data_IF_573042862734
#
_entry.id   IF_573042862734
#
_cell.length_a   1.000
_cell.length_b   1.000
_cell.length_c   1.000
_cell.angle_alpha   90.00
_cell.angle_beta   90.00
_cell.angle_gamma   90.00
#
_symmetry.space_group_name_H-M   'P 1'
#
loop_
_entity.id
_entity.type
_entity.pdbx_description
1 polymer ?
#
# COMPACT_ATOMS: atom_id res chain seq x y z
N UNK A 1 -4.28 7.00 14.26
CA UNK A 1 -3.36 5.48 13.22
C UNK A 1 -3.58 4.41 13.55
N UNK A 2 -2.83 4.20 14.63
CA UNK A 2 -2.48 2.69 15.13
C UNK A 2 -3.91 2.26 15.09
N UNK A 3 -5.01 2.35 16.15
CA UNK A 3 -5.98 1.78 16.01
C UNK A 3 -6.18 1.44 15.05
N UNK A 4 -6.63 2.98 14.23
CA UNK A 4 -7.40 2.76 12.86
C UNK A 4 -6.71 1.25 11.45
N UNK A 5 -5.95 1.31 11.89
CA UNK A 5 -5.01 0.31 11.09
C UNK A 5 -4.89 -1.28 11.53
N UNK A 6 -4.84 -1.04 12.85
CA UNK A 6 -5.36 -2.29 13.59
C UNK A 6 -6.69 -2.53 13.25
N UNK A 7 -7.14 -2.10 12.73
CA UNK A 7 -8.69 -2.58 11.83
C UNK A 7 -8.83 -2.58 10.27
N UNK A 8 -7.77 -3.09 9.78
CA UNK A 8 -7.51 -3.56 8.27
C UNK A 8 -7.69 -4.93 7.58
N UNK A 9 -8.26 -6.15 8.87
CA UNK A 9 -8.81 -7.02 8.59
C UNK A 9 -9.46 -7.28 7.67
N UNK A 10 -10.44 -6.64 7.68
CA UNK A 10 -11.27 -7.05 6.01
C UNK A 10 -10.64 -7.11 4.71
N UNK A 11 -9.72 -5.97 4.76
CA UNK A 11 -9.17 -5.62 3.08
C UNK A 11 -7.97 -6.75 3.33
N UNK A 12 -7.41 -7.58 4.18
CA UNK A 12 -6.06 -8.14 4.49
C UNK A 12 -6.62 -10.11 4.22
N UNK A 13 -7.89 -9.94 4.36
CA UNK A 13 -8.04 -10.88 4.35
C UNK A 13 -9.57 -11.14 2.76
N UNK A 14 -9.94 -10.16 2.64
CA UNK A 14 -11.38 -10.41 1.62
C UNK A 14 -10.99 -11.33 0.74
N UNK A 15 -10.16 -11.66 -0.46
CA UNK A 15 -9.87 -12.80 -0.99
C UNK A 15 -10.63 -13.87 -0.37
N UNK A 16 -9.62 -14.20 0.30
CA UNK A 16 -9.75 -14.95 1.05
C UNK A 16 -11.72 -15.69 1.30
N UNK A 17 -12.07 -14.60 1.87
CA UNK A 17 -13.70 -14.29 2.66
C UNK A 17 -14.39 -14.75 1.63
N UNK A 18 -14.40 -14.06 0.32
CA UNK A 18 -15.05 -13.92 -1.02
C UNK A 18 -14.87 -15.49 -1.67
N UNK A 19 -13.71 -16.10 -1.71
CA UNK A 19 -13.62 -17.40 -2.16
C UNK A 19 -14.32 -18.28 -1.11
N UNK A 20 -13.63 -18.25 -0.18
CA UNK A 20 -13.52 -19.68 0.75
C UNK A 20 -15.29 -19.24 1.56
N UNK A 21 -16.06 -18.12 2.14
CA UNK A 21 -17.32 -18.18 3.02
C UNK A 21 -18.35 -17.54 1.90
N UNK A 22 -18.12 -17.46 0.70
CA UNK A 22 -19.19 -16.58 -0.23
C UNK A 22 -18.93 -17.30 -1.38
N UNK A 23 -18.38 -18.49 -1.79
CA UNK A 23 -18.13 -19.12 -2.92
C UNK A 23 -17.84 -18.58 -4.02
N UNK A 24 -17.51 -17.34 -4.25
CA UNK A 24 -17.40 -16.89 -5.59
C UNK A 24 -15.85 -17.08 -6.07
N UNK A 25 -15.84 -17.24 -7.40
CA UNK A 25 -14.25 -17.24 -7.90
C UNK A 25 -13.59 -16.15 -7.80
N UNK A 26 -12.04 -16.60 -7.58
CA UNK A 26 -11.00 -15.82 -7.38
C UNK A 26 -11.12 -14.80 -8.37
N UNK A 27 -11.53 -14.85 -9.08
CA UNK A 27 -11.91 -13.76 -10.65
C UNK A 27 -12.73 -12.90 -10.21
N UNK A 28 -13.83 -13.17 -9.45
CA UNK A 28 -15.03 -12.19 -8.86
C UNK A 28 -14.43 -11.98 -7.56
N UNK A 29 -13.26 -12.27 -7.03
CA UNK A 29 -12.61 -12.20 -5.58
C UNK A 29 -11.71 -10.60 -6.02
N UNK A 30 -11.04 -11.01 -7.53
CA UNK A 30 -10.14 -9.92 -7.47
C UNK A 30 -10.79 -8.95 -8.14
N UNK A 31 -11.92 -8.69 -8.97
CA UNK A 31 -12.95 -8.05 -9.58
C UNK A 31 -12.91 -6.68 -8.38
N UNK A 32 -13.57 -7.48 -7.10
CA UNK A 32 -14.05 -6.63 -5.86
C UNK A 32 -12.86 -6.15 -5.58
N UNK A 33 -11.87 -6.45 -5.03
CA UNK A 33 -10.69 -5.81 -4.43
C UNK A 33 -10.09 -4.73 -5.70
N UNK A 34 -10.25 -5.10 -6.90
CA UNK A 34 -10.17 -3.76 -8.13
C UNK A 34 -10.96 -2.84 -7.70
N UNK A 35 -12.55 -3.04 -7.28
CA UNK A 35 -13.78 -1.95 -6.95
C UNK A 35 -13.08 -0.87 -6.04
N UNK A 36 -12.81 -2.09 -4.40
CA UNK A 36 -12.56 -1.26 -3.80
C UNK A 36 -11.16 -0.24 -3.95
N UNK A 37 -10.38 -0.53 -5.08
CA UNK A 37 -9.60 0.31 -5.58
C UNK A 37 -9.58 1.40 -6.24
N UNK A 38 -10.98 0.93 -6.62
CA UNK A 38 -12.01 2.38 -7.76
C UNK A 38 -11.74 3.44 -6.88
N UNK A 39 -12.95 2.53 -5.35
CA UNK A 39 -13.43 3.98 -4.42
C UNK A 39 -12.00 4.14 -3.74
N UNK A 40 -11.02 4.00 -3.25
CA UNK A 40 -10.01 4.10 -3.12
C UNK A 40 -9.50 5.61 -3.49
N UNK A 41 -9.23 5.07 -4.57
CA UNK A 41 -8.94 6.56 -5.55
C UNK A 41 -9.92 7.87 -5.23
N UNK A 42 -11.26 7.60 -5.54
CA UNK A 42 -12.01 8.64 -5.47
C UNK A 42 -11.76 8.96 -4.55
N UNK A 43 -11.98 7.68 -2.99
CA UNK A 43 -11.71 8.85 -1.52
C UNK A 43 -11.26 9.35 -1.25
N UNK A 44 -9.74 9.21 -1.73
CA UNK A 44 -8.44 9.60 -1.72
C UNK A 44 -8.61 11.43 -2.20
N UNK A 45 -8.96 11.51 -3.29
CA UNK A 45 -8.93 12.58 -4.26
C UNK A 45 -9.85 13.95 -3.71
N UNK A 46 -11.31 12.81 -3.38
CA UNK A 46 -12.50 13.71 -2.54
C UNK A 46 -11.92 13.85 -0.87
N UNK A 47 -11.18 13.15 -0.59
CA UNK A 47 -11.09 13.32 0.69
C UNK A 47 -10.03 14.67 0.80
N UNK A 48 -9.25 14.87 -0.14
CA UNK A 48 -8.39 16.36 -0.20
C UNK A 48 -8.49 17.28 -0.63
N UNK A 49 -10.26 17.25 -1.28
CA UNK A 49 -10.74 18.61 -1.95
C UNK A 49 -11.60 19.08 -0.36
N UNK A 50 -12.44 17.45 0.24
CA UNK A 50 -13.24 17.66 1.36
C UNK A 50 -12.34 18.04 2.62
N UNK A 51 -11.09 17.95 3.07
CA UNK A 51 -10.13 18.35 4.01
C UNK A 51 -9.63 19.99 3.78
N UNK A 52 -9.71 20.38 2.47
CA UNK A 52 -9.59 22.10 2.28
C UNK A 52 -10.57 22.32 2.50
N UNK A 53 -12.01 22.35 2.33
CA UNK A 53 -13.54 22.82 2.48
C UNK A 53 -13.76 22.78 4.18
N UNK A 54 -14.56 21.32 4.58
CA UNK A 54 -14.95 21.44 5.87
C UNK A 54 -13.75 21.21 6.97
N UNK A 55 -12.02 20.87 6.78
CA UNK A 55 -11.19 20.72 7.57
C UNK A 55 -10.90 19.11 7.38
N UNK A 56 -9.89 18.70 8.15
CA UNK A 56 -9.00 17.59 8.79
C UNK A 56 -9.89 17.03 9.95
N UNK A 57 -10.49 17.59 10.47
CA UNK A 57 -10.56 17.04 11.81
C UNK A 57 -12.50 16.32 11.74
N UNK A 58 -13.22 17.37 10.94
CA UNK A 58 -14.87 16.77 10.76
C UNK A 58 -14.81 15.95 9.69
N UNK A 59 -13.74 15.97 8.79
CA UNK A 59 -13.62 14.92 7.92
C UNK A 59 -12.85 13.69 7.95
N UNK A 60 -12.30 13.45 9.29
CA UNK A 60 -11.52 12.18 9.88
C UNK A 60 -12.82 11.47 10.97
N UNK A 61 -13.17 12.45 11.53
CA UNK A 61 -14.28 11.80 12.25
C UNK A 61 -15.48 11.57 11.71
N UNK A 62 -16.12 12.63 10.36
CA UNK A 62 -17.19 11.43 10.05
C UNK A 62 -16.82 10.40 8.73
N UNK A 63 -15.46 10.46 8.65
CA UNK A 63 -14.99 9.21 7.68
C UNK A 63 -14.63 8.05 8.41
N UNK A 64 -14.60 7.89 9.46
CA UNK A 64 -14.24 6.64 10.63
C UNK A 64 -15.12 6.40 10.85
N UNK A 65 -16.13 7.16 11.60
CA UNK A 65 -17.60 6.87 11.84
C UNK A 65 -18.20 5.58 10.50
N UNK A 66 -18.55 6.50 9.51
CA UNK A 66 -19.29 6.20 8.36
C UNK A 66 -18.67 4.98 7.73
N UNK A 67 -17.10 5.07 7.87
CA UNK A 67 -16.71 3.54 7.27
C UNK A 67 -16.72 2.82 8.54
N UNK A 68 -16.61 2.90 9.27
CA UNK A 68 -16.87 1.96 10.87
C UNK A 68 -18.43 1.23 10.60
N UNK A 69 -19.16 1.80 10.16
CA UNK A 69 -20.44 1.69 9.50
C UNK A 69 -20.48 0.81 8.63
N UNK A 70 -20.27 1.16 7.57
CA UNK A 70 -20.12 0.25 6.11
C UNK A 70 -19.25 -0.58 6.33
N UNK A 71 -18.50 -0.89 6.99
CA UNK A 71 -17.74 -2.52 7.64
C UNK A 71 -18.74 -3.31 7.86
N UNK A 72 -19.44 -2.86 9.15
CA UNK A 72 -20.72 -3.89 9.54
C UNK A 72 -21.76 -3.93 9.04
N UNK A 73 -21.95 -2.95 7.80
CA UNK A 73 -22.89 -3.47 6.76
C UNK A 73 -22.43 -4.52 5.65
N UNK A 74 -21.27 -3.95 5.13
CA UNK A 74 -20.73 -4.87 3.95
C UNK A 74 -20.88 -6.81 4.63
N UNK A 75 -19.85 -7.03 6.15
CA UNK A 75 -20.51 -7.98 6.69
C UNK A 75 -21.78 -8.89 6.51
N UNK A 76 -23.19 -8.20 6.19
CA UNK A 76 -23.95 -9.09 5.54
C UNK A 76 -24.22 -9.03 4.56
N UNK A 77 -23.47 -8.44 3.52
CA UNK A 77 -23.78 -8.87 1.99
C UNK A 77 -23.20 -9.97 1.78
N UNK A 78 -23.59 -10.66 0.49
CA UNK A 78 -23.74 -12.05 0.17
C UNK A 78 -23.63 -12.16 -1.61
N UNK A 79 -24.18 -11.06 -1.87
CA UNK A 79 -24.18 -10.99 -3.73
C UNK A 79 -22.69 -10.20 -4.01
N UNK A 80 -22.59 -10.76 -5.16
CA UNK A 80 -20.91 -10.14 -5.71
C UNK A 80 -21.57 -8.93 -6.63
N UNK A 81 -22.66 -8.42 -6.78
CA UNK A 81 -23.05 -7.14 -6.84
C UNK A 81 -23.12 -6.08 -5.90
N UNK A 82 -23.83 -6.48 -4.49
CA UNK A 82 -24.04 -5.96 -3.09
C UNK A 82 -22.43 -6.18 -2.26
N UNK A 83 -21.93 -6.64 -2.81
CA UNK A 83 -20.09 -6.77 -1.84
C UNK A 83 -19.76 -6.12 -2.97
N UNK A 84 -19.52 -5.45 -4.30
CA UNK A 84 -18.96 -5.04 -4.86
C UNK A 84 -18.68 -3.72 -4.90
N UNK A 85 -20.29 -3.34 -5.00
CA UNK A 85 -20.74 -1.91 -4.40
C UNK A 85 -20.45 -1.39 -2.83
N UNK A 86 -20.48 -1.95 -1.91
CA UNK A 86 -20.40 -1.79 -0.73
C UNK A 86 -18.78 -1.81 -0.45
N UNK A 87 -17.90 -2.67 -1.27
CA UNK A 87 -16.18 -2.42 -1.90
C UNK A 87 -16.21 -0.92 -1.89
N UNK A 88 -16.85 -0.42 -2.89
CA UNK A 88 -16.70 1.07 -3.34
C UNK A 88 -16.91 1.92 -2.63
N UNK A 89 -18.14 1.70 -2.21
CA UNK A 89 -18.50 3.01 -1.06
C UNK A 89 -17.36 2.50 -0.13
N UNK A 90 -17.63 1.71 0.58
CA UNK A 90 -16.47 1.42 1.99
C UNK A 90 -15.24 2.03 1.90
N UNK A 91 -14.36 1.49 0.54
CA UNK A 91 -12.97 2.22 0.14
C UNK A 91 -12.96 3.58 -0.13
N UNK A 92 -14.29 4.09 -0.66
CA UNK A 92 -14.36 5.94 -0.83
C UNK A 92 -14.09 6.50 1.00
N UNK A 93 -15.03 6.19 1.60
CA UNK A 93 -14.45 6.55 3.09
C UNK A 93 -13.32 6.52 3.82
N UNK A 94 -12.93 5.25 3.60
CA UNK A 94 -11.78 4.60 4.66
C UNK A 94 -10.47 5.41 4.07
N UNK A 95 -10.49 5.37 2.10
CA UNK A 95 -9.02 6.13 1.71
C UNK A 95 -9.37 7.51 2.14
N UNK A 96 -10.39 8.26 2.22
CA UNK A 96 -10.66 9.78 2.30
C UNK A 96 -10.08 10.24 3.76
N UNK A 97 -10.12 9.50 4.57
CA UNK A 97 -8.54 10.05 6.24
C UNK A 97 -7.62 10.04 5.83
N UNK A 98 -7.06 9.46 4.67
CA UNK A 98 -5.55 9.31 4.34
C UNK A 98 -5.05 10.94 4.23
N UNK A 99 -5.43 11.81 3.66
CA UNK A 99 -5.14 13.33 3.36
C UNK A 99 -5.32 13.97 4.69
N UNK A 100 -6.67 14.15 4.96
CA UNK A 100 -6.92 14.34 6.21
C UNK A 100 -5.89 14.07 6.97
N UNK A 101 -5.46 13.08 7.78
CA UNK A 101 -4.32 12.41 8.53
C UNK A 101 -3.13 13.32 8.20
N UNK A 102 -2.80 13.06 7.31
CA UNK A 102 -1.21 14.42 6.84
C UNK A 102 -1.73 15.58 6.98
N UNK A 103 -3.23 16.29 6.62
CA UNK A 103 -3.24 17.73 7.27
C UNK A 103 -3.31 17.54 8.59
N UNK A 104 -3.74 16.52 9.47
CA UNK A 104 -3.70 17.09 10.95
C UNK A 104 -2.12 16.62 11.50
N UNK A 105 -1.15 15.82 10.84
CA UNK A 105 0.09 15.67 11.31
C UNK A 105 0.65 17.19 11.19
N UNK A 106 0.62 17.40 10.21
CA UNK A 106 1.00 18.71 9.40
C UNK A 106 0.39 20.24 10.61
N UNK A 107 -0.65 20.10 10.97
CA UNK A 107 -1.15 21.38 12.08
C UNK A 107 -0.42 20.96 13.54
N UNK A 108 -0.51 19.58 14.14
CA UNK A 108 -0.65 19.70 15.23
C UNK A 108 1.20 19.59 15.68
N UNK A 109 1.65 19.22 14.22
CA UNK A 109 3.20 18.98 14.67
C UNK A 109 4.21 20.51 14.69
N UNK A 110 4.79 20.91 15.59
CA UNK A 110 5.55 22.10 15.37
C UNK A 110 6.84 22.11 14.39
N UNK A 111 7.55 22.86 13.51
CA UNK A 111 8.60 22.62 12.49
C UNK A 111 9.55 21.82 12.82
N UNK A 112 10.29 22.24 13.74
CA UNK A 112 11.37 20.55 14.97
C UNK A 112 11.26 19.96 15.23
N UNK A 113 9.60 19.21 15.32
CA UNK A 113 9.30 18.02 15.24
C UNK A 113 8.33 17.31 14.58
N UNK A 114 8.31 17.91 13.20
CA UNK A 114 7.37 17.63 12.07
C UNK A 114 7.62 16.27 11.73
N UNK A 115 9.52 16.38 11.23
CA UNK A 115 10.09 14.63 10.67
C UNK A 115 9.46 13.09 11.72
N UNK A 116 10.02 13.81 12.63
CA UNK A 116 9.23 12.86 13.92
C UNK A 116 7.63 12.55 14.25
N UNK A 117 7.29 13.17 13.86
CA UNK A 117 5.74 13.08 13.33
C UNK A 117 5.30 12.01 13.03
N UNK A 118 5.79 12.28 11.68
CA UNK A 118 5.98 11.61 10.27
C UNK A 118 6.05 10.05 10.41
N UNK A 119 7.14 9.95 10.56
CA UNK A 119 8.14 9.04 11.17
C UNK A 119 7.38 7.87 12.52
N UNK A 120 6.96 8.39 13.40
CA UNK A 120 5.91 7.56 14.65
C UNK A 120 4.72 7.80 13.94
N UNK A 121 3.88 7.88 12.70
CA UNK A 121 2.59 8.13 12.30
C UNK A 121 2.96 6.69 11.20
N UNK A 122 4.04 6.47 10.39
CA UNK A 122 4.50 5.53 9.75
C UNK A 122 4.60 4.30 10.30
N UNK A 123 5.07 4.24 11.97
CA UNK A 123 5.49 3.08 12.59
C UNK A 123 4.02 2.90 13.03
N UNK A 124 3.46 3.81 13.48
CA UNK A 124 2.26 3.09 14.15
C UNK A 124 1.09 2.28 13.36
N UNK A 125 1.41 2.96 11.70
CA UNK A 125 0.72 2.08 10.49
C UNK A 125 1.13 0.97 10.37
N UNK A 126 2.43 0.68 10.26
CA UNK A 126 2.80 -0.47 9.97
C UNK A 126 2.89 -1.69 11.48
N UNK A 127 3.04 -1.12 12.73
CA UNK A 127 2.62 -2.07 13.84
C UNK A 127 0.94 -2.30 13.64
N UNK A 128 -0.19 -1.25 13.52
CA UNK A 128 -1.30 -1.55 13.00
C UNK A 128 -1.55 -2.09 12.22
N UNK A 129 -0.43 -2.85 10.89
CA UNK A 129 -0.69 -3.27 10.17
C UNK A 129 -0.48 -5.03 10.57
N UNK A 130 0.77 -4.93 11.28
CA UNK A 130 1.36 -6.38 12.27
C UNK A 130 -0.13 -6.87 13.08
N UNK A 131 -0.64 -5.74 13.55
CA UNK A 131 -1.75 -6.67 14.41
C UNK A 131 -2.86 -6.95 13.74
N UNK A 132 -3.30 -6.12 12.93
CA UNK A 132 -4.28 -6.77 12.25
C UNK A 132 -4.27 -7.63 11.63
N UNK A 133 -3.14 -8.09 10.87
CA UNK A 133 -3.00 -9.49 10.22
C UNK A 133 -3.20 -10.28 11.30
N UNK A 134 -2.25 -10.01 12.39
CA UNK A 134 -2.58 -11.03 13.25
C UNK A 134 -3.87 -11.38 14.12
N UNK A 135 -4.73 -10.42 14.54
CA UNK A 135 -5.77 -10.22 14.96
C UNK A 135 -6.60 -10.74 13.97
N UNK A 136 -6.43 -10.47 12.27
CA UNK A 136 -7.58 -10.88 11.53
C UNK A 136 -7.69 -12.81 11.01
N UNK A 137 -5.90 -13.06 11.27
CA UNK A 137 -5.91 -14.28 11.11
C UNK A 137 -6.52 -14.73 12.11
N UNK A 138 -6.66 -14.75 13.42
CA UNK A 138 -7.01 -15.48 14.38
C UNK A 138 -8.93 -15.48 14.75
N UNK A 139 -9.29 -14.14 14.16
CA UNK A 139 -10.99 -14.39 14.39
C UNK A 139 -11.59 -14.33 13.06
N UNK A 140 -10.43 -14.48 11.80
CA UNK A 140 -11.39 -15.58 10.46
C UNK A 140 -11.01 -17.19 10.52
N UNK A 141 -10.12 -17.59 11.97
CA UNK A 141 -10.33 -19.26 11.73
C UNK A 141 -11.12 -19.56 12.90
N UNK A 142 -12.39 -18.41 13.37
CA UNK A 142 -13.26 -18.66 14.08
C UNK A 142 -14.42 -18.53 13.72
N UNK A 143 -14.87 -17.07 13.31
CA UNK A 143 -15.48 -16.42 11.96
C UNK A 143 -15.08 -15.42 11.23
N UNK A 144 -15.42 -15.45 9.67
CA UNK A 144 -14.93 -14.38 9.11
C UNK A 144 -15.97 -12.92 8.91
N UNK A 145 -17.48 -13.00 9.76
CA UNK A 145 -18.24 -12.21 9.94
C UNK A 145 -17.31 -10.91 11.40
N UNK A 146 -16.70 -11.96 11.80
CA UNK A 146 -15.88 -11.25 13.05
C UNK A 146 -14.90 -9.92 12.49
N UNK A 147 -14.64 -10.44 11.69
CA UNK A 147 -13.62 -9.29 11.00
C UNK A 147 -14.37 -7.69 10.40
N UNK A 148 -15.42 -8.14 10.02
CA UNK A 148 -16.28 -7.18 9.82
C UNK A 148 -16.91 -6.25 11.04
N UNK A 149 -16.96 -6.59 11.71
CA UNK A 149 -17.42 -6.16 13.00
C UNK A 149 -16.42 -5.47 13.85
N UNK A 150 -15.19 -6.02 14.07
CA UNK A 150 -14.25 -5.30 14.40
C UNK A 150 -13.36 -3.89 13.86
N UNK A 151 -13.28 -4.42 12.55
CA UNK A 151 -12.60 -3.47 11.49
C UNK A 151 -14.11 -2.25 11.96
N UNK A 152 -14.96 -2.34 12.12
CA UNK A 152 -16.06 -1.42 11.88
C UNK A 152 -15.69 -0.37 13.42
N UNK A 153 -15.88 -1.61 14.38
CA UNK A 153 -15.68 -1.18 16.23
C UNK A 153 -14.15 -0.38 15.78
N UNK A 154 -13.40 -1.07 15.60
CA UNK A 154 -11.70 0.05 15.52
C UNK A 154 -11.96 1.34 14.74
N UNK A 155 -12.62 1.30 13.98
CA UNK A 155 -12.67 3.00 12.57
C UNK A 155 -13.30 3.90 14.04
N UNK A 156 -14.79 3.10 14.26
CA UNK A 156 -15.99 3.97 15.38
C UNK A 156 -14.94 4.45 16.44
N UNK A 157 -14.20 3.37 17.19
CA UNK A 157 -12.89 3.50 18.46
C UNK A 157 -12.40 4.79 18.17
N UNK A 158 -11.19 4.94 16.91
CA UNK A 158 -10.94 5.58 16.58
C UNK A 158 -11.43 7.33 16.20
N UNK A 159 -12.70 7.08 15.72
CA UNK A 159 -13.58 8.54 15.74
C UNK A 159 -13.40 9.08 17.09
N UNK A 160 -14.03 8.08 17.64
CA UNK A 160 -14.62 8.57 19.13
C UNK A 160 -13.17 9.08 20.02
N UNK A 161 -12.32 8.44 20.00
CA UNK A 161 -10.87 8.92 20.67
C UNK A 161 -10.52 10.43 20.01
N UNK A 162 -10.48 10.47 18.61
CA UNK A 162 -10.24 11.73 18.09
C UNK A 162 -11.12 12.60 18.71
N UNK A 163 -12.43 12.58 18.82
CA UNK A 163 -13.19 13.44 19.72
C UNK A 163 -12.90 13.77 21.19
N UNK A 164 -12.18 13.04 21.58
CA UNK A 164 -12.17 12.88 23.09
C UNK A 164 -10.59 13.80 23.33
N UNK A 165 -9.30 13.11 22.57
CA UNK A 165 -8.27 13.22 22.65
C UNK A 165 -7.74 14.76 21.86
N UNK A 166 -8.39 14.92 20.83
CA UNK A 166 -7.99 15.91 19.78
C UNK A 166 -8.54 17.18 19.89
N UNK A 167 -8.69 18.35 20.01
CA UNK A 167 -8.92 20.12 20.37
C UNK A 167 -9.56 20.09 18.87
N UNK A 168 -10.58 20.46 18.65
CA UNK A 168 -11.42 20.87 16.82
C UNK A 168 -10.27 22.11 16.92
N UNK A 169 -9.53 21.93 15.62
CA UNK A 169 -8.63 22.51 15.00
C UNK A 169 -9.57 24.11 14.06
N UNK A 170 -9.74 25.18 13.98
CA UNK A 170 -10.04 26.19 13.59
C UNK A 170 -9.18 25.70 12.02
N UNK A 171 -10.54 26.54 11.14
CA UNK A 171 -10.18 25.75 9.60
C UNK A 171 -9.02 27.07 9.33
N UNK A 172 -7.85 26.56 9.47
CA UNK A 172 -6.72 27.75 8.77
C UNK A 172 -6.80 27.61 7.03
N UNK A 173 -7.65 28.54 5.80
CA UNK A 173 -7.10 28.61 4.59
C UNK A 173 -6.08 29.03 4.33
N UNK A 174 -4.94 28.33 4.47
CA UNK A 174 -3.74 28.25 4.22
C UNK A 174 -3.51 28.89 2.51
N UNK A 175 -4.21 29.87 2.02
CA UNK A 175 -3.70 30.33 0.22
C UNK A 175 -2.56 30.48 0.54
N UNK A 176 -2.10 29.58 -0.44
CA UNK A 176 -0.12 29.69 -0.81
C UNK A 176 -0.31 30.50 -2.33
N UNK A 177 0.19 31.76 -2.10
CA UNK A 177 0.13 32.50 -3.07
C UNK A 177 1.08 31.52 -3.87
N UNK A 178 0.61 31.31 -5.43
CA UNK A 178 1.95 30.53 -6.28
C UNK A 178 2.62 31.73 -6.76
N UNK A 179 3.79 31.61 -7.04
CA UNK A 179 4.69 32.87 -7.18
C UNK A 179 4.93 32.11 -9.05
N UNK A 180 4.92 32.73 -9.50
CA UNK A 180 4.62 32.20 -11.18
C UNK A 180 5.40 32.15 -12.39
N UNK A 181 7.02 33.15 -11.18
CA UNK A 181 8.17 32.95 -12.19
C UNK A 181 9.34 32.60 -12.43
N UNK A 182 8.78 30.80 -11.77
CA UNK A 182 10.05 30.26 -12.10
C UNK A 182 9.71 29.00 -12.84
N UNK A 183 10.90 28.80 -14.20
CA UNK A 183 10.26 27.95 -15.00
C UNK A 183 10.57 26.52 -14.60
N UNK A 184 9.68 26.04 -14.49
CA UNK A 184 8.51 24.59 -14.07
C UNK A 184 9.35 23.56 -15.57
N UNK A 185 10.28 22.81 -15.06
CA UNK A 185 10.62 21.52 -15.55
C UNK A 185 9.47 20.15 -15.39
N UNK A 186 8.61 20.34 -16.31
CA UNK A 186 7.72 19.17 -16.04
C UNK A 186 8.03 17.72 -15.71
N UNK A 187 7.62 16.91 -14.93
CA UNK A 187 7.50 15.41 -14.72
C UNK A 187 7.08 14.77 -16.18
N UNK A 188 6.39 15.07 -16.76
CA UNK A 188 5.97 14.78 -18.11
C UNK A 188 7.24 14.79 -19.22
N UNK A 189 7.90 15.41 -19.13
CA UNK A 189 9.12 15.99 -20.10
C UNK A 189 10.48 15.36 -19.23
N UNK A 190 10.39 14.48 -18.54
CA UNK A 190 11.46 14.02 -17.75
C UNK A 190 11.64 12.77 -17.67
N UNK A 191 12.10 12.01 -19.58
CA UNK A 191 12.12 10.68 -19.31
C UNK A 191 12.76 9.68 -18.99
N UNK A 192 14.12 10.44 -18.31
CA UNK A 192 14.14 9.09 -16.92
C UNK A 192 13.47 9.09 -15.71
N UNK A 193 12.57 10.11 -15.72
CA UNK A 193 11.53 10.23 -14.62
C UNK A 193 10.42 9.12 -14.85
N UNK A 194 9.50 9.35 -16.22
CA UNK A 194 8.80 8.62 -16.90
C UNK A 194 9.01 6.87 -16.80
N UNK A 195 10.13 6.39 -17.11
CA UNK A 195 10.42 5.30 -17.27
C UNK A 195 10.60 4.96 -15.59
N UNK A 196 11.28 5.53 -14.47
CA UNK A 196 11.14 5.19 -13.22
C UNK A 196 9.61 4.84 -12.65
N UNK A 197 8.31 6.18 -13.78
CA UNK A 197 7.01 5.17 -12.91
C UNK A 197 6.77 4.06 -13.95
N UNK A 198 7.44 3.90 -15.15
CA UNK A 198 6.32 2.89 -15.76
C UNK A 198 7.00 1.57 -15.18
N UNK A 199 8.75 1.66 -14.78
CA UNK A 199 9.35 0.38 -13.94
C UNK A 199 8.60 0.02 -12.17
N UNK A 200 8.49 1.19 -11.79
CA UNK A 200 8.03 1.24 -10.28
C UNK A 200 6.39 0.54 -10.60
N UNK A 201 5.37 0.78 -11.82
CA UNK A 201 4.29 0.25 -11.73
C UNK A 201 4.62 -1.37 -12.01
N UNK A 202 5.18 -1.58 -12.32
CA UNK A 202 5.83 -3.27 -12.53
C UNK A 202 5.86 -3.87 -11.36
N UNK A 203 6.07 -3.22 -10.37
CA UNK A 203 6.65 -3.69 -9.14
C UNK A 203 5.61 -2.98 -7.90
N UNK A 204 4.89 -2.30 -8.20
CA UNK A 204 3.81 -1.89 -7.57
C UNK A 204 2.50 -2.78 -7.38
N UNK A 205 2.43 -3.28 -8.76
CA UNK A 205 1.80 -4.35 -9.37
C UNK A 205 1.66 -5.95 -8.31
N UNK A 206 3.18 -6.10 -8.56
CA UNK A 206 3.20 -7.33 -8.21
C UNK A 206 3.39 -7.39 -6.43
N UNK A 207 3.50 -6.05 -5.75
CA UNK A 207 3.70 -5.53 -4.37
C UNK A 207 2.41 -5.76 -3.88
N UNK A 208 1.10 -5.01 -4.78
CA UNK A 208 0.07 -5.60 -4.51
C UNK A 208 -0.61 -7.00 -4.53
N UNK A 209 -0.27 -8.05 -5.43
CA UNK A 209 -0.66 -8.88 -5.33
C UNK A 209 -0.05 -9.55 -4.23
N UNK A 210 1.06 -9.83 -3.71
CA UNK A 210 1.67 -10.05 -2.73
C UNK A 210 0.91 -10.29 -1.22
N UNK A 211 -0.27 -8.54 -1.28
CA UNK A 211 -0.90 -8.24 -0.22
C UNK A 211 -2.05 -8.86 -0.34
N UNK A 212 -2.97 -9.22 -1.67
CA UNK A 212 -4.12 -8.96 -1.75
C UNK A 212 -4.82 -10.66 -2.31
N UNK A 213 -3.70 -11.62 -2.78
CA UNK A 213 -3.70 -12.98 -3.45
C UNK A 213 -2.86 -13.66 -2.89
N UNK A 214 -1.72 -13.31 -2.20
CA UNK A 214 -1.04 -14.47 -1.78
C UNK A 214 -1.70 -14.91 -0.78
N UNK A 215 -2.91 -14.02 0.28
CA UNK A 215 -3.30 -14.80 1.22
C UNK A 215 -4.28 -16.27 0.97
N UNK A 216 -5.00 -16.01 -0.06
CA UNK A 216 -6.28 -16.41 -0.68
C UNK A 216 -4.89 -17.80 -1.54
N UNK A 217 -3.59 -17.81 -1.81
CA UNK A 217 -2.81 -18.73 -2.45
C UNK A 217 -2.77 -19.35 -1.17
N UNK A 218 -2.39 -19.41 0.30
CA UNK A 218 -1.43 -20.05 0.87
C UNK A 218 -3.24 -20.69 1.51
N UNK A 219 -4.04 -20.76 1.77
CA UNK A 219 -5.35 -21.01 1.77
C UNK A 219 -5.88 -21.94 0.91
N UNK A 220 -5.84 -21.43 -0.39
CA UNK A 220 -6.37 -22.12 -1.16
C UNK A 220 -5.60 -23.50 -1.71
N UNK A 221 -4.36 -23.21 -1.96
CA UNK A 221 -3.72 -24.15 -2.71
C UNK A 221 -2.34 -25.33 -1.97
N UNK A 222 -1.90 -24.37 -0.75
CA UNK A 222 -1.10 -24.85 0.63
C UNK A 222 -2.21 -25.30 2.09
N UNK A 223 -3.50 -24.73 1.87
CA UNK A 223 -4.32 -25.33 2.27
C UNK A 223 -4.19 -25.18 4.23
N UNK A 224 -3.19 -23.90 3.92
CA UNK A 224 -2.90 -23.12 5.73
C UNK A 224 -3.95 -22.79 6.44
N UNK A 225 -4.10 -22.55 7.98
CA UNK A 225 -5.00 -22.34 8.73
C UNK A 225 -5.15 -20.81 8.61
N UNK A 226 -6.08 -20.13 8.59
CA UNK A 226 -5.79 -18.47 9.36
C UNK A 226 -5.51 -17.54 9.77
N UNK A 227 -4.92 -18.49 10.71
CA UNK A 227 -4.13 -18.28 12.14
C UNK A 227 -2.62 -17.97 11.63
N UNK A 228 -2.29 -19.09 11.04
CA UNK A 228 -1.03 -19.17 10.33
C UNK A 228 -0.76 -17.99 9.10
N UNK A 229 -1.69 -17.68 8.16
CA UNK A 229 -1.64 -17.00 7.38
C UNK A 229 -1.81 -15.18 8.02
N UNK A 230 -2.37 -15.32 9.04
CA UNK A 230 -2.40 -14.34 9.71
C UNK A 230 -0.95 -13.57 10.67
N UNK A 231 -0.29 -14.78 11.14
CA UNK A 231 1.32 -14.89 11.27
C UNK A 231 2.21 -14.40 10.53
N UNK A 232 1.88 -14.34 9.03
CA UNK A 232 2.42 -14.18 7.99
C UNK A 232 2.72 -12.87 7.45
N UNK A 233 1.32 -12.12 7.80
CA UNK A 233 1.25 -10.96 7.22
C UNK A 233 1.61 -9.99 8.62
N UNK A 234 1.58 -10.53 10.21
CA UNK A 234 2.02 -10.21 11.08
C UNK A 234 3.58 -9.81 11.08
N UNK A 235 4.17 -11.27 10.66
CA UNK A 235 5.93 -10.97 9.92
C UNK A 235 6.43 -10.00 9.43
N UNK A 236 5.28 -10.28 8.34
CA UNK A 236 6.07 -8.69 7.78
C UNK A 236 5.81 -7.30 7.91
N UNK A 237 4.86 -7.02 8.74
CA UNK A 237 4.51 -5.84 9.67
C UNK A 237 5.58 -5.79 10.08
N UNK A 238 5.97 -6.86 11.40
CA UNK A 238 7.01 -6.45 12.68
C UNK A 238 8.37 -6.22 11.99
N UNK A 239 8.58 -7.04 10.79
CA UNK A 239 10.20 -6.74 10.45
C UNK A 239 9.95 -5.42 9.94
N UNK A 240 9.19 -5.01 9.04
CA UNK A 240 9.24 -3.51 8.31
C UNK A 240 9.01 -2.76 9.85
N UNK A 241 8.53 -2.89 11.27
CA UNK A 241 8.05 -1.46 12.02
C UNK A 241 9.80 -1.76 12.79
N UNK A 242 10.68 -2.79 12.80
CA UNK A 242 11.74 -2.91 13.92
C UNK A 242 12.79 -2.92 12.83
N UNK A 243 12.77 -3.03 11.46
CA UNK A 243 14.33 -3.55 10.82
C UNK A 243 14.50 -2.58 9.73
N UNK A 244 13.31 -2.05 9.13
CA UNK A 244 13.34 -0.79 8.07
C UNK A 244 14.14 0.46 8.50
N UNK A 245 13.93 0.88 9.62
CA UNK A 245 14.75 1.77 9.87
C UNK A 245 16.55 1.87 9.94
N UNK A 246 16.79 0.39 10.55
CA UNK A 246 18.19 0.24 10.63
C UNK A 246 18.57 -0.20 9.33
N UNK A 247 18.20 -0.74 8.28
CA UNK A 247 18.79 -1.33 7.18
C UNK A 247 19.13 0.38 6.77
N UNK A 248 17.93 0.50 6.32
CA UNK A 248 17.47 2.39 5.73
C UNK A 248 19.08 3.17 6.01
N UNK A 249 18.81 3.33 7.32
CA UNK A 249 20.15 4.12 8.35
C UNK A 249 21.52 3.48 7.73
N UNK A 250 21.82 2.09 7.63
CA UNK A 250 22.83 1.47 7.04
C UNK A 250 23.58 2.00 5.59
N UNK A 251 22.33 1.90 4.52
CA UNK A 251 22.24 1.91 3.40
C UNK A 251 22.08 3.10 2.81
N UNK A 252 21.74 4.56 3.39
CA UNK A 252 21.67 5.62 2.75
C UNK A 252 23.23 6.44 2.53
N UNK A 253 22.99 6.86 1.54
CA UNK A 253 24.56 7.16 1.20
C UNK A 253 25.59 6.87 0.62
N UNK A 254 25.68 4.92 0.75
CA UNK A 254 26.90 4.27 0.08
C UNK A 254 26.84 3.98 -1.11
N UNK A 255 25.66 3.60 -1.65
CA UNK A 255 24.99 3.60 -3.43
C UNK A 255 24.31 4.44 -4.08
N UNK A 256 24.23 4.68 -5.20
CA UNK A 256 23.23 5.14 -6.09
C UNK A 256 21.61 4.13 -5.80
N UNK A 257 20.68 5.07 -4.94
CA UNK A 257 19.10 4.92 -4.87
C UNK A 257 18.38 3.63 -5.87
N UNK A 258 19.05 3.67 -7.02
CA UNK A 258 18.82 2.82 -7.95
C UNK A 258 18.96 1.76 -8.00
N UNK A 259 20.16 1.24 -7.16
CA UNK A 259 20.87 -0.01 -7.19
C UNK A 259 20.25 -0.60 -6.31
N UNK A 260 19.68 -0.17 -5.44
CA UNK A 260 19.18 -0.61 -3.61
C UNK A 260 17.56 -1.04 -4.32
N UNK A 261 17.20 -0.23 -5.15
CA UNK A 261 15.80 -0.52 -6.15
C UNK A 261 15.41 -1.68 -6.68
N UNK A 262 16.88 -1.73 -7.47
CA UNK A 262 17.45 -2.68 -8.51
C UNK A 262 17.25 -4.34 -7.41
N UNK A 263 18.36 -4.27 -6.64
CA UNK A 263 18.38 -5.41 -5.41
C UNK A 263 17.24 -5.81 -4.97
N UNK A 264 16.14 -4.89 -4.29
CA UNK A 264 14.52 -5.03 -3.73
C UNK A 264 14.06 -5.51 -4.88
N UNK A 265 13.74 -5.22 -5.90
CA UNK A 265 13.11 -6.13 -7.15
C UNK A 265 13.58 -7.13 -7.51
N UNK A 266 14.70 -7.45 -7.63
CA UNK A 266 15.36 -9.12 -7.55
C UNK A 266 15.23 -9.62 -6.17
N UNK A 267 15.53 -9.39 -5.53
CA UNK A 267 14.42 -10.37 -4.00
C UNK A 267 12.96 -10.42 -4.34
N UNK A 268 12.68 -9.92 -4.72
CA UNK A 268 10.93 -10.19 -4.77
C UNK A 268 10.88 -10.69 -6.41
N UNK A 269 11.51 -10.52 -7.01
CA UNK A 269 11.70 -11.83 -8.20
C UNK A 269 11.71 -12.88 -8.23
N UNK A 270 12.70 -13.12 -7.00
CA UNK A 270 13.74 -14.52 -5.90
C UNK A 270 12.19 -15.18 -5.51
N UNK A 271 11.48 -14.16 -4.80
CA UNK A 271 10.52 -14.77 -4.00
C UNK A 271 8.95 -15.20 -4.64
N UNK A 272 8.85 -14.36 -5.69
CA UNK A 272 7.68 -15.30 -6.34
C UNK A 272 8.50 -16.69 -7.12
N UNK A 273 9.50 -16.59 -7.87
CA UNK A 273 9.85 -17.36 -8.03
C UNK A 273 9.91 -18.69 -7.66
N UNK A 274 10.50 -18.74 -6.07
CA UNK A 274 10.60 -19.64 -5.52
C UNK A 274 9.36 -20.33 -5.12
N UNK A 275 8.17 -19.97 -4.88
CA UNK A 275 6.80 -20.16 -4.71
C UNK A 275 6.54 -21.44 -5.95
N UNK A 276 6.77 -21.54 -6.83
CA UNK A 276 6.50 -22.53 -8.20
C UNK A 276 7.79 -23.94 -7.54
N UNK A 277 8.60 -23.78 -6.81
CA UNK A 277 9.76 -24.66 -6.23
C UNK A 277 9.44 -25.38 -4.88
N UNK A 278 9.32 -24.73 -3.69
CA UNK A 278 9.12 -24.73 -2.84
C UNK A 278 8.06 -25.70 -2.19
N UNK A 279 8.65 -26.90 -1.60
CA UNK A 279 7.04 -27.66 -0.64
C UNK A 279 6.15 -26.65 0.33
N UNK A 280 4.74 -27.07 0.20
CA UNK A 280 3.78 -25.94 1.02
C UNK A 280 3.63 -26.55 2.41
N UNK A 281 5.05 -26.40 2.91
CA UNK A 281 5.69 -25.96 4.15
C UNK A 281 5.51 -24.72 4.86
N UNK A 282 5.58 -24.50 6.04
CA UNK A 282 5.41 -23.21 7.14
C UNK A 282 6.53 -22.51 7.04
N UNK A 283 7.71 -23.59 7.19
CA UNK A 283 9.26 -23.07 6.69
C UNK A 283 9.39 -22.40 5.80
N UNK A 284 8.66 -22.97 4.53
CA UNK A 284 8.67 -21.92 3.16
C UNK A 284 7.95 -21.04 2.62
N UNK A 285 6.70 -20.98 3.45
CA UNK A 285 5.98 -19.40 3.65
C UNK A 285 6.76 -18.57 4.83
N UNK A 286 7.41 -18.69 5.91
CA UNK A 286 8.10 -18.03 6.51
C UNK A 286 9.43 -17.35 5.44
N UNK A 287 10.29 -18.59 4.80
CA UNK A 287 11.31 -17.76 3.92
C UNK A 287 11.04 -16.80 3.24
N UNK A 288 9.88 -17.44 2.23
CA UNK A 288 9.02 -16.37 0.91
C UNK A 288 9.04 -15.26 1.47
N UNK A 289 8.28 -14.86 2.58
CA UNK A 289 7.30 -13.79 3.05
C UNK A 289 8.57 -13.29 3.61
N UNK A 290 9.38 -13.39 4.12
CA UNK A 290 10.92 -12.66 4.38
C UNK A 290 11.85 -11.84 3.26
N UNK A 291 11.77 -13.21 2.66
CA UNK A 291 12.27 -12.50 1.30
C UNK A 291 11.48 -11.11 0.64
N UNK A 292 10.50 -11.35 0.27
CA UNK A 292 9.42 -10.56 -0.43
C UNK A 292 9.37 -9.02 0.90
N UNK A 293 9.46 -9.75 2.05
CA UNK A 293 9.53 -8.51 3.32
C UNK A 293 11.03 -7.62 2.70
N UNK A 294 11.98 -8.31 2.81
CA UNK A 294 13.36 -7.15 2.60
C UNK A 294 13.26 -6.81 0.86
N UNK A 295 12.82 -7.66 -0.24
CA UNK A 295 12.36 -6.90 -1.63
C UNK A 295 11.13 -5.35 -0.79
N UNK A 296 10.41 -5.15 -0.38
CA UNK A 296 10.03 -4.22 0.09
C UNK A 296 10.45 -2.76 1.18
N UNK A 297 11.47 -3.43 1.46
CA UNK A 297 12.38 -2.88 2.42
C UNK A 297 13.43 -1.81 1.78
N UNK A 298 14.00 -2.59 0.58
CA UNK A 298 15.03 -2.32 0.15
C UNK A 298 14.31 -1.37 -1.37
N UNK A 299 13.33 -1.72 -1.07
CA UNK A 299 12.56 -1.10 -2.72
C UNK A 299 11.45 0.15 -2.33
N UNK A 300 10.77 -0.32 -1.11
CA UNK A 300 10.25 1.43 -1.14
C UNK A 300 10.47 2.55 -0.71
N UNK A 301 11.41 2.38 0.33
CA UNK A 301 11.89 3.84 0.80
C UNK A 301 13.31 4.56 -0.51
N UNK A 302 13.94 3.71 -1.13
CA UNK A 302 14.38 4.17 -2.05
C UNK A 302 13.81 4.67 -3.63
N UNK A 303 12.81 4.12 -3.26
CA UNK A 303 11.48 4.52 -4.08
C UNK A 303 10.93 5.89 -4.35
N UNK A 304 10.66 5.96 -3.40
CA UNK A 304 10.16 7.56 -2.44
C UNK A 304 11.13 8.50 -2.49
N UNK A 305 12.74 7.98 -2.13
CA UNK A 305 13.81 9.28 -2.06
C UNK A 305 14.40 9.59 -3.57
N UNK A 306 13.81 8.52 -4.51
CA UNK A 306 14.67 8.56 -5.87
C UNK A 306 13.46 9.83 -6.64
N UNK A 307 11.99 9.82 -6.41
CA UNK A 307 11.42 10.95 -7.01
C UNK A 307 11.39 11.91 -6.04
N UNK A 308 11.48 12.00 -4.88
CA UNK A 308 11.88 13.57 -4.43
C UNK A 308 12.93 14.09 -4.67
N UNK A 309 13.92 13.37 -4.61
CA UNK A 309 15.01 13.73 -4.89
C UNK A 309 15.74 14.67 -6.62
N UNK A 310 14.51 14.17 -7.56
CA UNK A 310 14.44 14.56 -9.18
C UNK A 310 13.58 15.63 -8.67
N UNK A 311 12.80 15.74 -7.76
CA UNK A 311 12.01 17.60 -7.64
C UNK A 311 12.72 18.51 -6.99
N UNK A 312 11.78 19.39 -7.37
CA UNK A 312 12.11 20.99 -6.47
C UNK A 312 10.89 21.15 -6.01
N UNK A 313 10.73 22.47 -5.04
CA UNK A 313 10.14 22.73 -4.08
C UNK A 313 8.73 23.19 -5.35
N UNK A 314 8.74 23.89 -6.53
CA UNK A 314 7.97 24.30 -7.57
C UNK A 314 7.52 23.52 -8.19
N UNK A 315 7.87 22.23 -8.31
CA UNK A 315 7.19 20.67 -9.25
C UNK A 315 6.87 19.67 -8.78
N UNK A 316 7.56 19.62 -6.81
CA UNK A 316 7.71 18.71 -6.04
C UNK A 316 5.66 17.80 -5.84
N UNK A 317 4.86 18.90 -6.22
CA UNK A 317 3.33 18.19 -6.66
C UNK A 317 3.27 17.47 -7.21
N UNK A 318 3.66 17.52 -8.74
CA UNK A 318 3.52 16.89 -10.04
C UNK A 318 4.06 15.68 -9.99
N UNK A 319 5.47 15.96 -9.37
CA UNK A 319 6.16 14.59 -9.33
C UNK A 319 5.19 13.40 -8.55
N UNK A 320 5.06 14.33 -7.21
CA UNK A 320 4.32 13.11 -6.04
C UNK A 320 3.18 12.40 -6.88
N UNK A 321 2.28 13.43 -7.53
CA UNK A 321 0.74 13.29 -8.06
C UNK A 321 1.13 11.91 -9.23
N UNK A 322 2.24 12.17 -10.05
CA UNK A 322 2.50 11.26 -11.31
C UNK A 322 3.21 9.41 -10.14
N UNK A 323 3.90 9.81 -9.44
CA UNK A 323 3.94 8.70 -8.46
C UNK A 323 2.48 8.22 -7.64
N UNK A 324 2.09 8.91 -7.65
CA UNK A 324 0.89 8.51 -6.60
C UNK A 324 -0.44 7.67 -7.46
N UNK A 325 -0.54 8.17 -8.72
CA UNK A 325 -1.21 7.60 -9.67
C UNK A 325 -0.89 6.20 -10.34
N UNK A 326 0.81 6.53 -10.26
CA UNK A 326 0.93 4.69 -11.14
C UNK A 326 0.73 3.72 -9.62
N UNK A 327 0.89 4.17 -8.41
CA UNK A 327 0.54 3.26 -6.92
C UNK A 327 -0.97 2.87 -7.46
N UNK A 328 -1.68 4.03 -7.31
CA UNK A 328 -3.28 3.76 -7.22
C UNK A 328 -3.80 2.80 -8.88
N UNK A 329 -2.86 3.37 -9.85
CA UNK A 329 -3.42 2.05 -10.72
C UNK A 329 -2.85 0.56 -10.73
N UNK A 330 -1.86 0.62 -10.04
CA UNK A 330 -1.14 -0.56 -9.65
C UNK A 330 -2.42 -1.51 -9.02
N UNK A 331 -2.94 -0.81 -7.33
CA UNK A 331 -3.89 -1.02 -6.76
C UNK A 331 -4.85 -1.81 -7.50
N UNK A 332 -5.66 -0.80 -8.53
CA UNK A 332 -7.20 -1.29 -9.29
C UNK A 332 -6.47 -2.23 -10.23
N UNK A 333 -5.66 -2.62 -10.98
CA UNK A 333 -4.88 -3.77 -12.06
C UNK A 333 -4.38 -5.01 -11.75
N UNK A 334 -3.84 -4.90 -10.17
CA UNK A 334 -3.15 -5.64 -9.34
C UNK A 334 -4.05 -7.09 -9.45
N UNK A 335 -5.59 -6.92 -8.48
CA UNK A 335 -6.31 -7.90 -7.98
C UNK A 335 -6.56 -8.67 -9.39
N UNK A 336 -7.01 -7.67 -10.41
CA UNK A 336 -7.63 -8.10 -11.64
C UNK A 336 -6.54 -9.30 -12.64
N UNK A 337 -5.47 -8.86 -12.58
CA UNK A 337 -4.76 -9.65 -13.34
C UNK A 337 -4.79 -10.80 -12.29
N UNK A 338 -4.02 -10.59 -11.27
CA UNK A 338 -4.24 -11.94 -10.18
C UNK A 338 -5.06 -12.84 -10.57
N UNK A 339 -6.88 -12.46 -10.45
CA UNK A 339 -7.99 -13.20 -10.12
C UNK A 339 -7.96 -13.93 -11.93
N UNK A 340 -8.23 -13.31 -12.74
CA UNK A 340 -7.98 -13.76 -14.41
C UNK A 340 -6.57 -14.69 -14.56
N UNK A 341 -5.31 -14.56 -14.48
CA UNK A 341 -4.15 -15.37 -14.38
C UNK A 341 -4.85 -16.59 -13.92
N UNK A 342 -5.06 -16.46 -12.81
CA UNK A 342 -5.02 -17.57 -11.97
C UNK A 342 -6.16 -18.77 -12.09
N UNK A 343 -7.51 -17.91 -12.86
CA UNK A 343 -8.68 -18.72 -13.26
C UNK A 343 -8.17 -19.07 -14.50
N UNK A 344 -7.23 -18.98 -15.26
CA UNK A 344 -6.51 -19.50 -16.76
C UNK A 344 -5.67 -20.41 -16.52
N UNK A 345 -4.45 -20.24 -15.62
CA UNK A 345 -3.26 -21.28 -15.45
C UNK A 345 -2.78 -21.41 -14.12
N UNK A 346 -3.54 -21.28 -13.06
CA UNK A 346 -3.52 -21.73 -11.60
C UNK A 346 -2.80 -20.40 -11.27
N UNK A 347 -2.47 -20.73 -9.94
CA UNK A 347 -0.92 -20.03 -9.39
C UNK A 347 -0.03 -20.29 -9.52
N UNK A 348 0.68 -21.36 -10.29
CA UNK A 348 2.01 -21.78 -10.49
C UNK A 348 2.17 -20.40 -12.24
N UNK A 349 0.88 -20.67 -12.86
CA UNK A 349 1.65 -19.50 -14.28
C UNK A 349 1.23 -17.86 -13.83
N UNK A 350 0.46 -17.92 -12.60
CA UNK A 350 0.99 -16.00 -11.35
C UNK A 350 2.51 -16.03 -11.30
N UNK A 351 2.82 -16.64 -10.59
CA UNK A 351 4.20 -16.78 -9.80
C UNK A 351 4.95 -16.27 -10.91
N UNK A 352 4.86 -17.50 -12.04
CA UNK A 352 6.28 -16.82 -12.92
C UNK A 352 5.51 -15.72 -13.75
N UNK A 353 4.55 -15.05 -14.23
CA UNK A 353 4.60 -13.58 -14.47
C UNK A 353 4.78 -12.73 -13.31
N UNK A 354 4.81 -12.68 -12.05
CA UNK A 354 5.77 -11.70 -11.22
C UNK A 354 7.04 -11.83 -11.02
N UNK A 355 7.30 -13.02 -11.18
CA UNK A 355 8.62 -13.25 -11.47
C UNK A 355 9.10 -12.19 -12.72
N UNK A 356 8.63 -12.60 -13.48
CA UNK A 356 8.93 -12.20 -15.13
C UNK A 356 8.87 -10.56 -14.70
N UNK A 357 7.81 -10.33 -14.70
CA UNK A 357 7.70 -8.48 -14.17
C UNK A 357 8.33 -7.73 -13.34
N UNK A 358 8.97 -8.59 -12.37
CA UNK A 358 9.96 -8.38 -11.26
C UNK A 358 11.39 -8.37 -11.74
N UNK A 359 11.97 -9.21 -12.65
CA UNK A 359 12.97 -9.21 -13.28
C UNK A 359 12.65 -8.37 -14.59
N UNK A 360 11.88 -7.92 -15.62
CA UNK A 360 11.86 -6.66 -16.21
C UNK A 360 12.11 -5.30 -15.76
N UNK A 361 11.48 -5.32 -14.18
CA UNK A 361 11.45 -4.32 -13.49
C UNK A 361 12.63 -3.80 -13.14
N UNK A 362 13.43 -4.95 -12.58
CA UNK A 362 14.74 -5.07 -12.12
C UNK A 362 15.91 -4.68 -13.02
N UNK A 363 15.89 -5.27 -14.40
CA UNK A 363 16.89 -4.71 -15.37
C UNK A 363 16.21 -3.61 -15.85
N UNK A 364 15.24 -3.24 -16.19
CA UNK A 364 14.85 -1.88 -16.17
C UNK A 364 15.48 -0.34 -15.66
N UNK A 365 15.36 -0.82 -14.35
CA UNK A 365 15.94 0.09 -13.18
C UNK A 365 17.42 0.07 -12.99
N UNK A 366 18.42 -0.73 -13.97
CA UNK A 366 19.48 -1.07 -13.44
C UNK A 366 20.38 -0.17 -15.03
N UNK A 367 19.41 -0.75 -15.91
CA UNK A 367 19.20 0.24 -17.37
C UNK A 367 19.54 1.69 -17.11
N UNK A 368 18.47 2.42 -16.38
CA UNK A 368 18.12 3.31 -15.94
C UNK A 368 19.23 4.27 -15.10
N UNK A 369 20.06 3.32 -14.23
CA UNK A 369 20.94 3.46 -13.44
C UNK A 369 22.50 4.16 -14.35
N UNK A 370 22.48 2.95 -15.29
CA UNK A 370 24.07 3.10 -16.04
C UNK A 370 23.98 4.04 -16.96
N UNK A 371 22.78 4.79 -17.44
CA UNK A 371 22.37 5.94 -18.22
C UNK A 371 22.51 7.15 -17.73
N UNK A 372 21.94 7.36 -16.09
CA UNK A 372 22.51 8.72 -15.83
C UNK A 372 23.44 8.73 -14.91
N UNK A 373 24.45 7.58 -14.89
CA UNK A 373 25.83 7.59 -14.33
C UNK A 373 26.69 8.12 -15.80
N UNK A 374 26.32 7.74 -16.65
CA UNK A 374 26.93 8.29 -17.65
C UNK A 374 26.68 9.37 -18.09
N UNK A 375 25.98 10.47 -17.98
CA UNK A 375 25.26 11.74 -18.34
C UNK A 375 26.31 12.79 -17.20
N UNK A 376 26.03 11.80 -15.56
CA UNK A 376 26.57 12.67 -14.93
C UNK A 376 27.97 12.86 -15.24
N UNK A 377 28.76 11.70 -15.14
CA UNK A 377 30.16 11.67 -15.90
C UNK A 377 30.81 12.28 -17.12
N UNK A 378 30.05 12.91 -18.23
CA UNK A 378 29.60 13.58 -19.57
C UNK A 378 30.05 15.11 -19.39
N UNK A 379 29.32 15.33 -17.83
CA UNK A 379 28.72 16.84 -17.39
C UNK A 379 30.05 17.15 -16.65
N UNK A 380 30.54 16.60 -16.20
CA UNK A 380 31.89 16.37 -14.94
C UNK A 380 33.35 16.94 -15.74
N UNK A 381 33.64 16.25 -17.11
CA UNK A 381 34.38 16.06 -17.97
C UNK A 381 34.21 16.94 -19.07
N UNK A 382 35.48 18.23 -19.22
CA UNK A 382 35.07 19.33 -20.02
C UNK A 382 35.76 19.38 -21.62
#
# INVERSE_FOLDING_TARGET
MLINRSGTMVVAFMSVYCVHQLHFTLEQAGMIMMLFGVGSIVGGFLGGLLTDRIGFYDLQVGALITGGLLFIVLGFQHTFLTVGVGAVVLSLFNESVRPANSSAIAHYSSPENKTRSVSLNRLAINIGWAVGGALGGFLASINYHLLFWVDGATNILAAILLLILMPKAAIVKTMKKRDKTVVKLSPYRDVPYLLFILLGLFFFICFYEFMIIEPAFYKLSWHFSERFIGFLLALNGLLIAFVEMVLIHNLEGKKHKLIYICLGILLGALGFILLNFVPPTATAAIVVVVIITFSEMLSMPFLNSFWISRSNEHNRGQYAALYSMSWSFAQIVAPLIGGIVVARGGFTMLWWLFGAMSLFSAAGFFILFKNNHRDTIATVLP
#
